data_IF_224239863013
#
_entry.id   IF_224239863013
#
_cell.length_a   1.000
_cell.length_b   1.000
_cell.length_c   1.000
_cell.angle_alpha   90.00
_cell.angle_beta   90.00
_cell.angle_gamma   90.00
#
_symmetry.space_group_name_H-M   'P 1'
#
loop_
_entity.id
_entity.type
_entity.pdbx_description
1 polymer ?
#
# COMPACT_ATOMS: atom_id res chain seq x y z
N UNK A 1 -30.75 33.54 59.80
CA UNK A 1 -29.86 33.39 59.17
C UNK A 1 -29.85 31.87 58.31
N UNK A 2 -30.93 31.68 57.66
CA UNK A 2 -31.19 30.09 57.45
C UNK A 2 -32.16 30.80 56.29
N UNK A 3 -31.57 30.56 54.98
CA UNK A 3 -32.70 30.56 53.62
C UNK A 3 -31.86 30.60 52.17
N UNK A 4 -30.82 30.17 52.34
CA UNK A 4 -30.14 29.85 51.03
C UNK A 4 -29.20 28.46 50.84
N UNK A 5 -29.70 27.48 51.59
CA UNK A 5 -28.69 26.44 51.26
C UNK A 5 -29.63 25.22 50.39
N UNK A 6 -30.83 25.53 50.48
CA UNK A 6 -31.76 24.71 49.80
C UNK A 6 -32.60 24.84 48.20
N UNK A 7 -31.79 25.75 47.45
CA UNK A 7 -32.00 26.03 45.90
C UNK A 7 -31.49 25.63 44.75
N UNK A 8 -29.91 25.20 45.58
CA UNK A 8 -28.71 25.27 44.39
C UNK A 8 -29.05 23.83 43.94
N UNK A 9 -29.45 22.85 45.15
CA UNK A 9 -29.11 21.36 45.27
C UNK A 9 -30.27 20.74 43.50
N UNK A 10 -31.58 21.15 43.69
CA UNK A 10 -32.56 21.01 42.56
C UNK A 10 -31.99 21.01 40.90
N UNK A 11 -31.41 22.14 41.19
CA UNK A 11 -31.17 22.55 39.44
C UNK A 11 -29.77 22.03 39.02
N UNK A 12 -28.24 21.65 39.83
CA UNK A 12 -27.70 20.72 39.93
C UNK A 12 -28.27 18.85 39.22
N UNK A 13 -29.29 18.36 39.82
CA UNK A 13 -29.81 17.23 39.83
C UNK A 13 -30.45 17.40 38.51
N UNK A 14 -31.40 18.43 37.74
CA UNK A 14 -32.11 18.81 36.86
C UNK A 14 -31.03 18.68 35.66
N UNK A 15 -30.51 19.08 35.89
CA UNK A 15 -29.38 19.51 34.61
C UNK A 15 -28.84 18.10 34.41
N UNK A 16 -28.01 17.56 35.64
CA UNK A 16 -27.79 15.84 35.35
C UNK A 16 -28.77 14.79 34.66
N UNK A 17 -29.91 14.98 35.52
CA UNK A 17 -30.62 14.34 34.40
C UNK A 17 -31.03 14.18 33.39
N UNK A 18 -31.32 16.19 32.59
CA UNK A 18 -31.26 16.39 31.41
C UNK A 18 -29.85 15.95 30.49
N UNK A 19 -28.46 15.99 31.02
CA UNK A 19 -27.73 15.33 30.14
C UNK A 19 -27.93 13.56 30.43
N UNK A 20 -28.29 13.01 31.00
CA UNK A 20 -28.49 11.70 31.25
C UNK A 20 -29.48 11.46 30.42
N UNK A 21 -30.47 12.15 29.78
CA UNK A 21 -31.81 11.75 28.96
C UNK A 21 -31.20 12.03 27.80
N UNK A 22 -30.79 13.67 27.42
CA UNK A 22 -30.20 13.69 26.35
C UNK A 22 -29.07 12.81 25.51
N UNK A 23 -28.27 11.84 26.71
CA UNK A 23 -27.33 11.36 26.45
C UNK A 23 -28.28 9.73 25.64
N UNK A 24 -28.61 9.86 26.66
CA UNK A 24 -29.69 8.28 26.63
C UNK A 24 -30.46 8.29 25.18
N UNK A 25 -30.88 9.24 24.94
CA UNK A 25 -32.13 9.72 24.00
C UNK A 25 -31.44 9.74 22.48
N UNK A 26 -30.05 10.30 22.57
CA UNK A 26 -29.09 10.32 21.61
C UNK A 26 -28.41 8.61 21.62
N UNK A 27 -27.91 8.05 22.43
CA UNK A 27 -27.43 6.55 22.28
C UNK A 27 -29.41 5.91 21.68
N UNK A 28 -30.39 6.09 21.95
CA UNK A 28 -31.47 5.16 21.51
C UNK A 28 -31.79 5.53 20.07
N UNK A 29 -31.81 7.16 19.70
CA UNK A 29 -31.53 7.49 18.39
C UNK A 29 -30.56 6.82 17.36
N UNK A 30 -29.31 7.07 17.97
CA UNK A 30 -28.64 6.41 17.76
C UNK A 30 -28.45 5.29 17.06
N UNK A 31 -28.90 4.20 18.15
CA UNK A 31 -28.95 2.74 18.41
C UNK A 31 -30.16 2.60 17.05
N UNK A 32 -31.14 3.26 16.93
CA UNK A 32 -32.49 3.12 16.17
C UNK A 32 -31.94 2.96 14.56
N UNK A 33 -31.02 4.40 14.14
CA UNK A 33 -30.53 4.50 13.14
C UNK A 33 -29.76 3.43 12.42
N UNK A 34 -28.52 2.83 13.45
CA UNK A 34 -27.71 1.94 13.60
C UNK A 34 -28.91 0.89 12.84
N UNK A 35 -29.51 0.36 13.69
CA UNK A 35 -30.21 -0.90 12.92
C UNK A 35 -31.02 -0.98 11.80
N UNK A 36 -31.60 0.27 11.16
CA UNK A 36 -31.94 0.72 10.61
C UNK A 36 -31.00 0.12 8.92
N UNK A 37 -30.09 0.66 9.52
CA UNK A 37 -28.87 0.69 8.37
C UNK A 37 -28.45 -0.73 8.38
N UNK A 38 -28.04 -1.13 9.56
CA UNK A 38 -27.29 -2.73 9.84
C UNK A 38 -28.33 -3.61 8.73
N UNK A 39 -30.28 -3.04 8.61
CA UNK A 39 -30.50 -4.54 7.39
C UNK A 39 -30.27 -4.52 6.38
N UNK A 40 -29.45 -3.41 5.89
CA UNK A 40 -29.31 -3.09 4.25
C UNK A 40 -27.61 -3.55 4.38
N UNK A 41 -26.90 -3.65 4.95
CA UNK A 41 -25.54 -3.90 5.00
C UNK A 41 -25.50 -5.48 4.97
N UNK A 42 -24.02 -6.20 4.40
CA UNK A 42 -23.88 -7.67 4.87
C UNK A 42 -23.80 -7.65 5.70
N UNK A 43 -24.08 -9.19 6.53
CA UNK A 43 -24.15 -10.08 7.84
C UNK A 43 -22.15 -9.42 7.98
N UNK A 44 -21.93 -9.58 9.70
CA UNK A 44 -21.05 -8.94 10.11
C UNK A 44 -20.83 -8.98 11.49
N UNK A 45 -19.83 -9.32 12.27
CA UNK A 45 -19.45 -9.03 13.67
C UNK A 45 -19.77 -7.76 14.12
N UNK A 46 -20.25 -7.64 15.16
CA UNK A 46 -21.22 -6.70 15.81
C UNK A 46 -19.86 -5.38 16.14
N UNK A 47 -20.16 -4.41 15.67
CA UNK A 47 -19.02 -3.25 16.14
C UNK A 47 -19.57 -2.89 17.41
N UNK A 48 -18.79 -2.21 18.12
CA UNK A 48 -18.64 -1.87 19.64
C UNK A 48 -18.66 -0.02 18.77
N UNK A 49 -19.01 1.02 19.81
CA UNK A 49 -19.26 2.13 19.18
C UNK A 49 -17.58 2.91 19.10
N UNK A 50 -17.66 3.87 18.56
CA UNK A 50 -16.22 4.47 17.85
C UNK A 50 -14.85 3.56 17.85
N UNK A 51 -14.86 2.59 18.19
CA UNK A 51 -13.61 1.41 18.22
C UNK A 51 -14.13 0.73 16.83
N UNK A 52 -15.32 0.08 16.81
CA UNK A 52 -15.43 -0.59 15.34
C UNK A 52 -15.35 -2.19 15.94
N UNK A 53 -14.99 -2.93 15.10
CA UNK A 53 -14.34 -3.74 15.06
C UNK A 53 -12.85 -4.32 15.29
N UNK A 54 -12.53 -3.24 15.65
CA UNK A 54 -10.60 -3.70 15.62
C UNK A 54 -10.25 -4.01 17.10
N UNK A 55 -11.08 -3.92 18.22
CA UNK A 55 -10.83 -4.89 19.10
C UNK A 55 -10.86 -6.50 18.81
N UNK A 56 -11.43 -6.68 17.54
CA UNK A 56 -11.77 -8.30 17.44
C UNK A 56 -10.31 -8.92 16.41
N UNK A 57 -9.66 -7.77 15.87
CA UNK A 57 -8.16 -8.16 15.16
C UNK A 57 -7.50 -8.38 15.58
N UNK A 58 -6.36 -9.28 15.28
CA UNK A 58 -4.83 -9.12 15.98
C UNK A 58 -4.22 -8.16 15.16
N UNK A 59 -3.00 -7.77 15.90
CA UNK A 59 -1.81 -6.70 14.97
C UNK A 59 -1.39 -8.10 13.72
N UNK A 60 -1.19 -8.83 14.17
CA UNK A 60 -0.16 -9.82 12.87
C UNK A 60 -1.58 -10.67 12.44
N UNK A 61 -1.31 -11.63 11.25
CA UNK A 61 -2.66 -12.50 10.75
C UNK A 61 -4.14 -12.27 10.16
N UNK A 62 -4.43 -10.78 10.34
CA UNK A 62 -5.71 -10.77 10.27
C UNK A 62 -6.74 -11.53 9.11
N UNK A 63 -6.01 -11.69 7.90
CA UNK A 63 -6.40 -12.84 6.94
C UNK A 63 -7.26 -14.06 7.88
N UNK A 64 -6.94 -14.56 8.95
CA UNK A 64 -7.18 -15.81 9.66
C UNK A 64 -8.49 -15.24 10.22
N UNK A 65 -8.91 -13.98 10.77
CA UNK A 65 -9.71 -13.48 11.32
C UNK A 65 -11.38 -13.53 10.34
N UNK A 66 -10.56 -12.95 9.39
CA UNK A 66 -11.58 -12.50 8.32
C UNK A 66 -11.64 -14.18 7.38
N UNK A 67 -11.17 -15.22 7.72
CA UNK A 67 -11.45 -16.33 7.04
C UNK A 67 -12.27 -16.91 7.92
N UNK A 68 -12.11 -16.60 9.33
CA UNK A 68 -12.99 -17.24 10.54
C UNK A 68 -14.79 -16.74 10.10
N UNK A 69 -14.62 -15.13 10.33
CA UNK A 69 -15.89 -14.10 9.83
C UNK A 69 -16.55 -14.87 8.77
N UNK A 70 -15.75 -14.89 7.59
CA UNK A 70 -16.42 -15.40 6.38
C UNK A 70 -16.92 -16.95 6.32
N UNK A 71 -16.75 -18.08 7.67
CA UNK A 71 -17.23 -19.22 8.19
C UNK A 71 -18.75 -18.97 9.30
N UNK A 72 -18.39 -18.03 10.05
CA UNK A 72 -19.56 -17.39 10.84
C UNK A 72 -20.67 -16.49 9.32
N UNK A 73 -20.28 -15.46 8.76
CA UNK A 73 -21.45 -14.69 8.38
C UNK A 73 -21.79 -15.12 7.05
N UNK A 74 -20.49 -15.53 6.22
CA UNK A 74 -20.97 -16.18 4.71
C UNK A 74 -20.06 -14.91 3.90
N UNK A 75 -19.84 -15.07 2.67
CA UNK A 75 -18.93 -14.66 1.53
C UNK A 75 -18.39 -13.05 1.48
N UNK A 76 -18.92 -12.26 1.92
CA UNK A 76 -18.96 -10.89 1.94
C UNK A 76 -19.63 -10.31 3.49
N UNK A 77 -18.36 -9.96 3.78
CA UNK A 77 -18.84 -9.77 5.65
C UNK A 77 -18.78 -8.04 5.73
N UNK A 78 -19.62 -7.37 6.20
CA UNK A 78 -19.44 -6.24 6.68
C UNK A 78 -18.70 -5.97 8.33
N UNK A 79 -18.00 -5.19 8.48
CA UNK A 79 -17.00 -4.86 9.48
C UNK A 79 -16.92 -3.49 9.54
N UNK A 80 -16.37 -2.63 10.41
CA UNK A 80 -16.52 -1.22 10.45
C UNK A 80 -14.99 -1.51 11.20
N UNK A 81 -13.68 -0.74 10.66
CA UNK A 81 -12.35 -0.58 11.27
C UNK A 81 -12.24 0.94 12.31
N UNK A 82 -12.48 1.31 13.23
CA UNK A 82 -12.93 2.64 14.09
C UNK A 82 -14.56 3.24 13.44
N UNK A 83 -14.28 3.96 12.16
CA UNK A 83 -15.62 4.45 11.65
C UNK A 83 -15.16 4.25 10.49
N UNK A 84 -14.45 3.71 9.51
CA UNK A 84 -14.35 3.48 8.19
C UNK A 84 -15.18 1.66 7.79
N UNK A 85 -15.92 1.90 7.23
CA UNK A 85 -16.67 0.73 6.67
C UNK A 85 -15.62 -0.25 5.89
N UNK A 86 -15.87 -1.29 6.10
CA UNK A 86 -14.56 -2.33 5.16
C UNK A 86 -15.61 -3.48 4.92
N UNK A 87 -15.43 -3.94 3.83
CA UNK A 87 -16.04 -5.19 3.19
C UNK A 87 -15.15 -6.40 3.09
N UNK A 88 -14.87 -7.37 3.45
CA UNK A 88 -14.82 -8.53 3.35
C UNK A 88 -15.20 -9.42 2.47
N UNK A 89 -13.87 -9.50 1.50
CA UNK A 89 -14.57 -10.57 0.20
C UNK A 89 -13.98 -12.05 0.09
N UNK A 90 -14.46 -13.12 0.58
CA UNK A 90 -14.24 -14.44 1.47
C UNK A 90 -14.58 -15.55 0.14
N UNK A 91 -15.16 -15.41 -0.91
CA UNK A 91 -15.18 -15.86 -2.49
C UNK A 91 -14.40 -15.17 -3.31
N UNK A 92 -14.13 -15.98 -4.58
CA UNK A 92 -14.05 -15.82 -5.84
C UNK A 92 -14.74 -15.39 -6.79
N UNK A 93 -16.15 -15.76 -6.37
CA UNK A 93 -17.35 -15.08 -7.25
C UNK A 93 -17.33 -14.23 -6.47
N UNK A 94 -17.75 -13.47 -5.47
CA UNK A 94 -17.83 -11.79 -4.55
C UNK A 94 -16.29 -11.49 -5.44
N UNK A 95 -15.51 -11.57 -4.97
CA UNK A 95 -14.13 -10.82 -5.26
C UNK A 95 -14.16 -10.64 -7.32
N UNK A 96 -14.53 -11.40 -8.20
CA UNK A 96 -14.63 -11.25 -9.48
C UNK A 96 -16.02 -10.21 -9.86
N UNK A 97 -16.88 -10.46 -9.27
CA UNK A 97 -18.73 -9.45 -9.35
C UNK A 97 -18.41 -8.36 -9.15
N UNK A 98 -17.49 -7.86 -8.23
CA UNK A 98 -17.27 -6.66 -7.39
C UNK A 98 -15.89 -5.99 -7.61
N UNK A 99 -14.87 -6.72 -8.17
CA UNK A 99 -13.63 -5.85 -8.50
C UNK A 99 -13.03 -5.89 -9.82
N UNK A 100 -13.75 -7.17 -10.23
CA UNK A 100 -13.36 -7.39 -12.07
C UNK A 100 -14.34 -6.76 -12.88
N UNK A 101 -16.34 -7.31 -12.61
CA UNK A 101 -16.78 -6.73 -13.73
C UNK A 101 -17.40 -5.54 -13.14
N UNK A 102 -17.12 -4.94 -11.80
CA UNK A 102 -17.74 -3.75 -11.33
C UNK A 102 -16.59 -2.59 -11.13
N UNK A 103 -15.27 -3.38 -11.66
CA UNK A 103 -13.83 -2.45 -11.58
C UNK A 103 -13.94 -1.15 -11.14
N UNK A 104 -14.67 -0.48 -12.07
CA UNK A 104 -14.91 1.12 -12.44
C UNK A 104 -15.55 1.93 -11.16
N UNK A 105 -16.20 0.97 -10.35
CA UNK A 105 -16.48 1.42 -8.83
C UNK A 105 -16.04 1.06 -7.88
N UNK A 106 -15.03 0.22 -7.69
CA UNK A 106 -14.23 -0.44 -6.52
C UNK A 106 -12.75 -0.28 -6.86
N UNK A 107 -12.14 0.16 -8.23
CA UNK A 107 -11.10 0.20 -8.26
C UNK A 107 -10.22 1.33 -7.50
N UNK A 108 -10.54 2.32 -6.66
CA UNK A 108 -10.19 3.41 -5.89
C UNK A 108 -9.38 3.09 -4.83
N UNK A 109 -8.17 3.88 -4.03
CA UNK A 109 -7.67 3.29 -2.94
C UNK A 109 -7.83 4.42 -1.85
N UNK A 110 -7.94 3.65 -0.67
CA UNK A 110 -7.91 4.58 0.65
C UNK A 110 -6.79 5.70 0.42
N UNK A 111 -6.98 6.86 1.46
CA UNK A 111 -5.87 7.63 1.49
C UNK A 111 -4.79 7.10 2.68
N UNK A 112 -3.75 6.58 2.29
CA UNK A 112 -2.56 6.26 2.66
C UNK A 112 -1.91 6.94 3.24
N UNK A 113 -1.68 7.93 4.79
CA UNK A 113 -1.27 8.77 5.24
C UNK A 113 0.16 8.32 5.55
N UNK A 114 0.21 7.08 6.11
CA UNK A 114 1.87 6.35 6.19
C UNK A 114 2.61 6.46 5.42
N UNK A 115 1.81 5.41 4.27
CA UNK A 115 2.69 4.83 3.17
C UNK A 115 3.03 5.91 2.41
N UNK A 116 1.66 6.71 1.92
CA UNK A 116 1.96 7.51 0.17
C UNK A 116 2.77 8.54 0.98
N UNK A 117 1.76 9.40 1.95
CA UNK A 117 2.20 10.55 2.13
C UNK A 117 3.37 11.10 3.27
N UNK A 118 3.42 10.29 4.05
CA UNK A 118 4.58 10.32 4.86
C UNK A 118 6.00 9.38 4.48
N UNK A 119 5.73 8.07 3.98
CA UNK A 119 7.46 7.02 3.55
C UNK A 119 6.89 7.78 2.46
N UNK A 120 6.36 8.27 1.35
CA UNK A 120 6.59 9.33 -0.14
C UNK A 120 5.78 8.18 -1.30
N UNK A 121 5.36 6.94 -1.23
CA UNK A 121 5.25 6.25 -2.00
C UNK A 121 3.84 6.98 -2.64
N UNK A 122 3.65 8.29 -2.69
CA UNK A 122 2.40 9.06 -3.26
C UNK A 122 2.45 8.65 -5.10
N UNK A 123 3.58 8.08 -5.78
CA UNK A 123 3.45 8.27 -6.89
C UNK A 123 3.86 6.92 -7.75
N UNK A 124 3.25 5.88 -6.72
CA UNK A 124 3.38 4.46 -7.28
C UNK A 124 2.02 4.19 -7.75
N UNK A 125 1.65 3.68 -8.51
CA UNK A 125 0.63 2.73 -9.24
C UNK A 125 -0.43 2.15 -8.36
N UNK A 126 0.09 1.63 -7.21
CA UNK A 126 -0.45 0.58 -6.13
C UNK A 126 -1.21 1.51 -5.45
N UNK A 127 -0.68 2.80 -4.77
CA UNK A 127 -1.48 3.67 -4.25
C UNK A 127 -2.32 5.00 -4.53
N UNK A 128 -1.98 5.11 -5.94
CA UNK A 128 -2.24 6.23 -6.75
C UNK A 128 -4.07 5.92 -6.54
N UNK A 129 -4.99 7.33 -5.86
CA UNK A 129 -6.68 6.87 -6.65
C UNK A 129 -6.60 6.53 -7.75
N UNK A 130 -7.94 6.28 -7.90
CA UNK A 130 -8.18 6.08 -9.41
C UNK A 130 -8.66 6.94 -10.51
N UNK A 131 -8.29 7.56 -11.62
CA UNK A 131 -7.97 8.54 -12.00
C UNK A 131 -7.11 8.48 -13.79
N UNK A 132 -6.87 9.30 -14.04
CA UNK A 132 -6.16 9.95 -15.52
C UNK A 132 -4.49 9.66 -14.99
N UNK A 133 -4.21 10.17 -13.37
CA UNK A 133 -2.64 9.56 -13.33
C UNK A 133 -2.70 8.39 -13.55
N UNK A 134 -3.19 7.53 -12.68
CA UNK A 134 -3.41 5.74 -12.61
C UNK A 134 -3.64 5.18 -13.74
N UNK A 135 -4.45 5.75 -14.61
CA UNK A 135 -4.65 5.35 -16.02
C UNK A 135 -3.54 5.52 -16.62
N UNK A 136 -3.16 6.61 -16.92
CA UNK A 136 -1.50 6.72 -17.35
C UNK A 136 -0.25 5.76 -16.85
N UNK A 137 -0.24 5.37 -15.77
CA UNK A 137 0.49 4.98 -14.82
C UNK A 137 0.22 3.03 -15.31
N UNK A 138 -0.90 2.85 -15.64
CA UNK A 138 -1.12 1.26 -15.84
C UNK A 138 -1.01 1.27 -17.31
N UNK A 139 -1.44 2.28 -18.32
CA UNK A 139 -1.04 2.26 -19.88
C UNK A 139 0.66 2.13 -19.78
N UNK A 140 0.92 2.91 -19.52
CA UNK A 140 3.08 2.63 -19.79
C UNK A 140 3.53 1.34 -19.67
N UNK A 141 2.32 0.51 -18.17
CA UNK A 141 2.93 -0.50 -17.94
C UNK A 141 2.28 -1.57 -18.83
N UNK A 142 1.07 -1.39 -19.00
CA UNK A 142 0.58 -2.75 -19.93
C UNK A 142 1.12 -2.77 -21.80
N UNK A 143 1.55 -1.38 -21.88
CA UNK A 143 1.95 -1.47 -23.10
C UNK A 143 3.63 -2.28 -23.12
N UNK A 144 4.24 -2.02 -21.85
CA UNK A 144 5.69 -2.46 -21.86
C UNK A 144 5.64 -3.77 -21.54
N UNK A 145 4.66 -4.90 -20.89
CA UNK A 145 4.28 -5.15 -19.90
C UNK A 145 3.87 -6.62 -20.44
N UNK A 146 2.78 -6.38 -21.40
CA UNK A 146 2.20 -6.88 -21.92
C UNK A 146 1.86 -6.79 -23.51
N UNK A 147 1.93 -5.99 -24.02
CA UNK A 147 1.96 -5.80 -25.59
C UNK A 147 3.22 -7.19 -26.54
N UNK A 148 2.79 -7.70 -26.84
CA UNK A 148 3.50 -8.81 -27.89
C UNK A 148 4.90 -8.54 -28.31
N UNK A 149 4.78 -7.33 -28.62
CA UNK A 149 6.45 -6.68 -29.11
C UNK A 149 7.16 -6.49 -28.14
N UNK A 150 6.74 -6.19 -27.05
CA UNK A 150 7.72 -5.70 -25.82
C UNK A 150 8.21 -7.27 -24.92
N UNK A 151 7.65 -7.98 -25.19
CA UNK A 151 7.62 -9.31 -24.77
C UNK A 151 8.54 -9.99 -24.80
N UNK A 152 8.41 -10.35 -27.00
CA UNK A 152 9.08 -10.61 -27.52
C UNK A 152 10.80 -10.20 -27.36
N UNK A 153 11.24 -8.22 -27.30
CA UNK A 153 12.11 -7.98 -26.74
C UNK A 153 12.86 -8.69 -25.24
N UNK A 154 11.68 -9.26 -24.39
CA UNK A 154 12.56 -9.38 -23.34
C UNK A 154 12.95 -10.59 -23.42
N UNK A 155 12.69 -11.89 -24.56
CA UNK A 155 13.28 -12.97 -24.66
C UNK A 155 15.10 -13.20 -24.14
N UNK A 156 15.05 -12.40 -25.02
CA UNK A 156 17.42 -12.43 -24.69
C UNK A 156 17.67 -12.08 -23.23
N UNK A 157 17.38 -11.39 -22.93
CA UNK A 157 17.33 -11.08 -21.02
C UNK A 157 16.77 -12.56 -20.37
N UNK A 158 15.69 -12.98 -20.03
CA UNK A 158 15.18 -13.70 -19.85
C UNK A 158 15.62 -15.24 -19.85
N UNK A 159 16.15 -15.26 -21.37
CA UNK A 159 17.37 -16.63 -21.55
C UNK A 159 18.32 -16.48 -20.67
N UNK A 160 19.04 -15.46 -21.06
CA UNK A 160 20.54 -15.27 -20.51
C UNK A 160 20.20 -15.38 -18.68
N UNK A 161 19.37 -14.95 -17.94
CA UNK A 161 18.95 -14.89 -16.84
C UNK A 161 18.41 -16.62 -16.30
N UNK A 162 18.21 -17.06 -17.21
CA UNK A 162 17.85 -18.17 -16.66
C UNK A 162 18.63 -19.28 -16.77
N UNK A 163 19.93 -19.20 -17.80
CA UNK A 163 21.37 -19.62 -17.88
C UNK A 163 21.95 -19.76 -16.53
N UNK A 164 21.83 -18.22 -16.14
CA UNK A 164 22.95 -18.10 -14.93
C UNK A 164 22.34 -18.90 -13.55
N UNK A 165 20.74 -19.09 -13.82
CA UNK A 165 20.24 -19.62 -12.88
C UNK A 165 20.18 -21.15 -12.74
N UNK A 166 19.98 -21.45 -14.12
CA UNK A 166 20.09 -22.91 -13.47
C UNK A 166 21.85 -23.25 -13.79
N UNK A 167 22.88 -22.88 -14.18
CA UNK A 167 24.79 -22.64 -13.98
C UNK A 167 24.72 -22.88 -12.40
N UNK A 168 23.96 -21.97 -11.38
CA UNK A 168 24.27 -21.83 -9.74
C UNK A 168 23.46 -22.53 -9.46
N UNK A 169 22.50 -22.97 -10.13
CA UNK A 169 21.78 -24.46 -9.41
C UNK A 169 22.86 -25.74 -9.18
N UNK A 170 23.27 -25.89 -10.67
CA UNK A 170 24.14 -27.18 -10.72
C UNK A 170 25.59 -26.97 -9.91
N UNK A 171 25.76 -25.74 -9.39
CA UNK A 171 26.60 -26.06 -8.17
C UNK A 171 26.36 -25.43 -6.69
N UNK A 172 25.37 -24.94 -6.56
CA UNK A 172 24.54 -25.09 -5.14
C UNK A 172 23.13 -25.42 -4.95
N UNK A 173 22.85 -26.55 -5.42
CA UNK A 173 21.27 -26.84 -5.60
C UNK A 173 20.52 -26.71 -4.51
N UNK A 174 20.62 -26.72 -3.37
CA UNK A 174 20.30 -26.28 -2.60
C UNK A 174 20.17 -25.02 -1.80
N UNK A 175 20.86 -24.08 -2.48
CA UNK A 175 20.20 -22.71 -2.59
C UNK A 175 19.24 -22.52 -3.57
N UNK A 176 18.26 -23.38 -4.20
CA UNK A 176 17.15 -22.44 -5.04
C UNK A 176 16.34 -21.28 -5.01
N UNK A 177 16.15 -21.34 -3.99
CA UNK A 177 15.10 -19.76 -3.82
C UNK A 177 16.06 -18.95 -3.76
N UNK A 178 16.81 -18.72 -3.51
CA UNK A 178 18.79 -17.46 -3.88
C UNK A 178 18.53 -17.51 -5.45
N UNK A 179 18.99 -18.49 -6.52
CA UNK A 179 18.97 -18.66 -7.72
C UNK A 179 17.66 -18.18 -8.29
N UNK A 180 16.26 -18.62 -8.08
CA UNK A 180 15.29 -17.89 -8.38
C UNK A 180 15.17 -16.54 -8.16
N UNK A 181 15.11 -16.18 -6.92
CA UNK A 181 15.46 -14.81 -6.40
C UNK A 181 16.31 -13.93 -7.30
N UNK A 182 17.38 -14.05 -7.29
CA UNK A 182 18.60 -13.09 -7.94
C UNK A 182 17.63 -13.34 -10.13
N UNK A 183 17.56 -15.08 -10.24
CA UNK A 183 17.02 -14.36 -11.60
C UNK A 183 15.70 -13.38 -11.98
N UNK A 184 14.54 -13.22 -10.67
CA UNK A 184 13.66 -12.24 -10.57
C UNK A 184 14.12 -11.32 -10.50
N UNK A 185 14.86 -10.67 -10.07
CA UNK A 185 15.64 -9.68 -9.32
C UNK A 185 16.47 -9.28 -10.61
N UNK A 186 17.10 -10.16 -11.09
CA UNK A 186 17.92 -9.52 -12.91
C UNK A 186 17.43 -9.27 -13.64
N UNK A 187 16.57 -9.94 -14.04
CA UNK A 187 15.38 -9.95 -15.69
C UNK A 187 14.59 -8.64 -15.46
N UNK A 188 13.93 -8.13 -13.49
CA UNK A 188 13.13 -7.53 -13.73
C UNK A 188 13.78 -5.54 -13.64
N UNK A 189 15.20 -5.85 -12.99
CA UNK A 189 16.05 -4.98 -13.10
C UNK A 189 16.71 -4.37 -14.54
N UNK A 190 17.14 -5.65 -15.57
CA UNK A 190 17.51 -4.97 -16.74
C UNK A 190 16.65 -4.43 -17.58
N UNK A 191 15.09 -4.81 -17.47
CA UNK A 191 13.35 -4.57 -18.12
C UNK A 191 13.24 -3.72 -17.29
N UNK A 192 13.71 -2.76 -16.66
CA UNK A 192 12.82 -1.70 -16.07
C UNK A 192 14.11 -0.41 -16.17
N UNK A 193 15.22 -0.98 -16.05
CA UNK A 193 16.75 0.23 -15.66
C UNK A 193 17.65 -0.06 -16.74
N UNK A 194 17.52 -1.67 -17.85
CA UNK A 194 18.44 -1.61 -18.21
C UNK A 194 20.12 -2.22 -17.91
N UNK A 195 19.77 -2.37 -16.19
CA UNK A 195 20.98 -2.58 -15.59
C UNK A 195 20.89 -4.12 -15.28
N UNK A 196 22.26 -4.30 -15.18
CA UNK A 196 22.75 -6.02 -15.30
C UNK A 196 23.38 -5.92 -13.92
N UNK A 197 22.64 -6.96 -13.06
CA UNK A 197 23.29 -6.96 -11.68
C UNK A 197 23.96 -8.61 -12.59
N UNK A 198 25.16 -8.34 -11.34
CA UNK A 198 25.97 -9.75 -11.33
C UNK A 198 25.84 -10.86 -9.79
N UNK A 199 25.68 -9.98 -9.15
CA UNK A 199 25.66 -10.43 -7.73
C UNK A 199 24.12 -10.21 -6.75
N UNK A 200 23.49 -10.66 -5.89
CA UNK A 200 22.80 -9.72 -4.51
C UNK A 200 22.99 -9.07 -4.15
N UNK A 201 24.35 -8.88 -4.14
CA UNK A 201 25.05 -7.31 -3.47
C UNK A 201 25.23 -6.29 -4.40
N UNK A 202 24.66 -6.20 -5.38
CA UNK A 202 24.52 -4.62 -5.95
C UNK A 202 23.92 -3.83 -5.53
N UNK A 203 24.09 -2.81 -5.30
CA UNK A 203 23.88 -1.34 -4.49
C UNK A 203 22.15 -1.48 -4.80
N UNK A 204 22.07 -1.46 -5.94
CA UNK A 204 20.34 -0.88 -5.93
C UNK A 204 19.67 -1.82 -5.58
N UNK A 205 20.22 -3.73 -5.61
CA UNK A 205 19.25 -4.43 -5.36
C UNK A 205 19.28 -4.22 -3.55
N UNK A 206 20.32 -3.81 -2.72
CA UNK A 206 20.20 -3.42 -1.39
C UNK A 206 19.49 -2.57 -0.67
N UNK A 207 19.28 -1.28 -1.81
CA UNK A 207 18.28 -0.30 -1.50
C UNK A 207 16.89 -0.76 -1.83
N UNK A 208 16.81 -1.42 -2.43
CA UNK A 208 15.05 -2.38 -2.96
C UNK A 208 15.05 -3.03 -1.53
N UNK A 209 15.62 -3.74 -1.60
CA UNK A 209 15.44 -4.72 0.01
C UNK A 209 15.37 -4.10 1.09
N UNK A 210 16.11 -2.63 1.26
CA UNK A 210 16.31 -2.46 2.98
C UNK A 210 15.04 -1.16 2.86
N UNK A 211 14.64 -0.78 1.28
CA UNK A 211 13.55 0.56 1.93
C UNK A 211 12.03 -0.30 1.67
N UNK A 212 12.12 -1.43 0.96
CA UNK A 212 10.84 -2.27 1.19
C UNK A 212 10.81 -3.19 2.45
N UNK A 213 12.02 -3.55 3.45
CA UNK A 213 11.61 -3.98 4.39
C UNK A 213 11.50 -2.96 5.54
N UNK A 214 11.97 -1.75 5.50
CA UNK A 214 12.12 -0.52 6.66
C UNK A 214 10.51 -0.16 6.00
N UNK A 215 9.77 0.01 5.03
CA UNK A 215 8.70 0.39 5.19
C UNK A 215 7.45 -0.78 5.66
N UNK A 216 7.98 -1.88 5.04
CA UNK A 216 6.97 -2.81 6.21
C UNK A 216 7.08 -3.16 8.00
N UNK A 217 8.77 -2.56 8.44
CA UNK A 217 8.89 -2.54 9.35
C UNK A 217 7.75 -0.58 10.17
N UNK A 218 8.37 0.10 9.51
CA UNK A 218 7.51 0.86 9.76
C UNK A 218 6.09 0.95 9.92
N UNK A 219 5.17 0.12 9.52
CA UNK A 219 3.53 0.02 9.56
C UNK A 219 3.85 -0.36 8.19
N UNK A 220 2.30 -1.73 8.11
CA UNK A 220 1.60 -2.23 7.20
C UNK A 220 0.31 -1.00 6.91
N UNK A 221 0.17 -1.13 5.63
CA UNK A 221 -0.49 -0.37 4.55
C UNK A 221 -2.00 0.07 5.26
N UNK A 222 -2.70 0.86 5.77
CA UNK A 222 -3.79 0.77 6.53
C UNK A 222 -3.85 0.16 8.00
N UNK A 223 -2.95 -0.53 8.60
CA UNK A 223 -3.11 -0.57 10.05
C UNK A 223 -2.86 0.38 10.63
N UNK A 224 -1.94 1.57 10.34
CA UNK A 224 -1.84 2.41 11.83
C UNK A 224 -2.68 3.57 12.08
N UNK A 225 -2.81 3.85 13.05
CA UNK A 225 -3.98 4.99 13.61
C UNK A 225 -3.92 6.12 12.93
N UNK A 226 -2.85 6.84 12.14
CA UNK A 226 -2.60 7.92 11.11
C UNK A 226 -3.43 7.73 10.11
N UNK A 227 -3.44 6.88 9.69
CA UNK A 227 -4.26 6.22 8.02
C UNK A 227 -5.75 6.01 8.62
N UNK A 228 -6.60 6.35 10.07
CA UNK A 228 -7.42 6.47 10.74
C UNK A 228 -8.08 7.78 10.89
N UNK A 229 -7.10 8.61 11.48
CA UNK A 229 -7.19 9.68 12.23
C UNK A 229 -6.14 10.92 11.89
N UNK A 230 -6.66 11.01 10.57
CA UNK A 230 -5.59 11.69 9.72
C UNK A 230 -4.57 12.94 10.63
N UNK A 231 -5.70 13.76 11.59
CA UNK A 231 -4.98 14.61 12.61
C UNK A 231 -3.51 13.87 13.41
N UNK A 232 -3.95 13.19 13.31
CA UNK A 232 -1.93 12.36 14.09
C UNK A 232 -0.82 13.16 13.15
N UNK A 233 -1.05 13.10 11.89
CA UNK A 233 0.21 13.76 10.84
C UNK A 233 0.71 15.09 11.21
N UNK A 234 -0.33 15.74 11.28
CA UNK A 234 -0.10 16.84 12.45
C UNK A 234 1.12 17.22 13.44
N UNK A 235 0.94 16.55 14.03
CA UNK A 235 1.98 16.08 15.30
C UNK A 235 3.22 16.30 14.91
N UNK A 236 4.28 17.60 15.77
CA UNK A 236 5.48 17.86 15.19
C UNK A 236 6.40 16.42 15.36
N UNK A 237 7.34 16.30 14.76
CA UNK A 237 7.96 15.29 15.04
C UNK A 237 9.04 14.88 15.94
N UNK A 238 9.46 15.85 16.81
CA UNK A 238 9.76 16.57 18.01
C UNK A 238 8.96 16.01 19.51
N UNK A 239 7.59 16.10 18.87
CA UNK A 239 6.73 15.38 20.29
C UNK A 239 6.47 14.45 20.87
N UNK A 240 6.29 14.28 22.19
CA UNK A 240 5.89 12.80 22.38
C UNK A 240 5.26 11.61 21.55
N UNK A 241 5.27 10.22 21.56
CA UNK A 241 3.84 9.63 20.26
C UNK A 241 4.34 10.09 19.00
N UNK A 242 5.20 10.92 18.66
CA UNK A 242 5.36 10.77 17.02
C UNK A 242 6.57 10.15 16.34
N UNK A 243 7.01 8.93 16.74
CA UNK A 243 7.75 7.79 16.64
C UNK A 243 8.08 7.29 15.41
N UNK A 244 6.39 7.25 14.96
CA UNK A 244 5.99 6.80 13.83
C UNK A 244 6.24 7.41 12.61
N UNK A 245 6.04 9.06 12.99
CA UNK A 245 6.35 9.96 11.98
C UNK A 245 8.04 10.16 11.52
N UNK A 246 9.04 10.50 12.72
CA UNK A 246 10.18 10.30 12.11
C UNK A 246 10.82 9.05 11.81
N UNK A 247 9.85 7.41 11.84
CA UNK A 247 10.44 6.19 10.93
C UNK A 247 10.12 6.44 9.60
N UNK A 248 8.62 6.86 9.71
CA UNK A 248 8.44 7.50 8.41
C UNK A 248 8.95 8.40 7.50
N UNK A 249 9.97 9.43 8.08
CA UNK A 249 10.91 10.24 7.48
C UNK A 249 12.01 9.86 7.17
N UNK A 250 12.16 8.67 8.13
CA UNK A 250 13.84 7.95 7.37
C UNK A 250 14.02 7.08 6.18
N UNK A 251 12.16 6.40 6.59
CA UNK A 251 11.79 5.31 5.28
C UNK A 251 11.51 6.04 3.96
N UNK A 252 11.22 7.25 4.28
CA UNK A 252 11.11 8.01 2.77
C UNK A 252 12.45 8.55 2.71
N UNK A 253 13.06 8.86 3.03
CA UNK A 253 14.84 8.85 2.23
C UNK A 253 15.30 7.52 0.99
N UNK A 254 15.04 6.44 2.10
CA UNK A 254 15.60 5.13 1.61
C UNK A 254 14.06 4.61 0.13
N UNK A 255 12.88 5.21 0.07
CA UNK A 255 11.72 5.08 -0.75
C UNK A 255 12.75 6.39 -2.00
N UNK A 256 12.93 7.71 -1.50
CA UNK A 256 13.41 8.55 -2.90
C UNK A 256 14.39 7.85 -3.54
N UNK A 257 15.45 7.27 -2.41
CA UNK A 257 16.64 6.72 -2.82
C UNK A 257 16.35 5.79 -4.09
N UNK A 258 15.33 4.62 -3.57
CA UNK A 258 15.40 3.75 -4.55
C UNK A 258 14.48 4.07 -6.12
N UNK A 259 13.90 5.19 -5.99
CA UNK A 259 13.17 5.47 -7.28
C UNK A 259 14.39 6.82 -8.23
N UNK A 260 15.23 7.55 -7.22
CA UNK A 260 16.11 8.60 -7.93
C UNK A 260 17.18 8.12 -8.17
N UNK A 261 17.72 7.13 -7.38
CA UNK A 261 19.23 6.62 -8.18
C UNK A 261 18.93 5.63 -9.65
N UNK A 262 18.11 4.68 -9.39
CA UNK A 262 18.03 3.94 -11.08
C UNK A 262 17.49 4.44 -12.00
N UNK A 263 16.58 5.73 -11.83
CA UNK A 263 16.03 6.50 -12.80
C UNK A 263 17.53 7.28 -13.39
N UNK A 264 17.93 8.24 -12.15
CA UNK A 264 18.96 8.94 -12.70
C UNK A 264 20.24 8.23 -13.37
N UNK A 265 20.52 7.33 -12.96
CA UNK A 265 21.75 6.62 -13.98
C UNK A 265 21.23 6.24 -15.23
N UNK A 266 19.65 5.97 -15.48
CA UNK A 266 19.36 5.56 -16.96
C UNK A 266 19.07 6.80 -17.40
N UNK A 267 18.45 8.37 -17.01
CA UNK A 267 18.82 9.59 -17.52
C UNK A 267 20.30 10.24 -17.99
N UNK A 268 21.29 9.45 -16.90
CA UNK A 268 22.87 10.01 -17.30
C UNK A 268 23.36 9.04 -18.72
N UNK A 269 22.41 7.75 -18.81
CA UNK A 269 23.04 6.97 -20.07
C UNK A 269 22.23 7.27 -21.35
N UNK A 270 21.41 7.97 -21.27
CA UNK A 270 20.44 8.61 -22.14
C UNK A 270 21.13 9.80 -22.76
N UNK A 271 21.73 10.93 -21.52
CA UNK A 271 22.41 11.94 -22.38
C UNK A 271 23.80 11.85 -22.62
N UNK A 272 24.55 10.47 -22.50
CA UNK A 272 25.61 10.15 -22.53
C UNK A 272 25.54 9.21 -24.15
N UNK A 273 24.53 8.73 -24.71
CA UNK A 273 24.12 8.10 -25.76
C UNK A 273 24.25 6.70 -25.18
N UNK A 274 24.58 6.33 -24.48
CA UNK A 274 24.67 4.94 -24.12
C UNK A 274 23.77 4.22 -23.41
N UNK A 275 22.93 4.58 -23.88
CA UNK A 275 21.24 3.81 -22.79
C UNK A 275 21.44 2.50 -23.59
N UNK A 276 20.66 2.13 -22.61
CA UNK A 276 20.20 0.36 -22.90
C UNK A 276 18.79 0.36 -23.59
N UNK A 277 18.29 0.00 -24.10
CA UNK A 277 16.83 -0.26 -24.17
C UNK A 277 15.91 -1.08 -22.60
N UNK A 278 15.68 -0.01 -22.19
CA UNK A 278 14.18 -0.54 -20.74
C UNK A 278 13.24 0.06 -21.09
N UNK A 279 12.64 -0.37 -19.78
CA UNK A 279 10.90 0.85 -19.65
C UNK A 279 11.47 2.23 -19.15
N UNK A 280 12.30 2.60 -18.38
CA UNK A 280 12.46 4.27 -18.01
C UNK A 280 12.90 4.33 -19.34
N UNK A 281 13.96 4.29 -20.20
CA UNK A 281 14.44 4.97 -20.91
C UNK A 281 13.89 5.05 -22.81
N UNK A 282 12.70 4.10 -22.69
CA UNK A 282 11.57 3.92 -23.36
C UNK A 282 10.74 5.20 -23.05
N UNK A 283 10.39 5.68 -21.88
CA UNK A 283 9.44 6.10 -21.59
C UNK A 283 10.11 7.86 -21.62
N UNK A 284 11.18 7.61 -20.65
CA UNK A 284 12.08 9.63 -21.20
C UNK A 284 12.06 9.60 -22.66
N UNK A 285 12.59 9.12 -24.05
CA UNK A 285 12.38 9.28 -24.95
C UNK A 285 11.21 9.53 -25.64
N UNK A 286 10.33 9.17 -25.15
CA UNK A 286 8.78 9.21 -25.72
C UNK A 286 8.24 10.36 -24.66
N UNK A 287 8.40 10.82 -23.34
CA UNK A 287 8.83 12.56 -23.13
C UNK A 287 9.56 13.70 -24.29
N UNK A 288 10.82 13.03 -24.39
CA UNK A 288 11.60 14.38 -24.89
C UNK A 288 11.13 14.12 -26.07
N UNK A 289 10.31 13.27 -26.64
CA UNK A 289 10.41 13.91 -28.09
C UNK A 289 8.93 14.58 -28.18
N UNK A 290 8.01 14.86 -27.00
CA UNK A 290 6.70 15.21 -27.17
C UNK A 290 6.27 16.47 -27.12
N UNK A 291 7.73 17.25 -25.79
CA UNK A 291 8.04 18.88 -25.73
C UNK A 291 9.05 18.94 -24.17
N UNK A 292 9.48 17.72 -24.23
CA UNK A 292 10.26 17.77 -22.26
C UNK A 292 9.42 17.05 -21.77
N UNK A 293 10.41 17.00 -20.26
CA UNK A 293 9.53 16.45 -19.55
C UNK A 293 9.19 17.21 -18.17
N UNK A 294 7.75 17.49 -17.97
CA UNK A 294 7.64 17.90 -16.71
C UNK A 294 7.72 17.22 -15.57
N UNK A 295 8.09 18.05 -14.69
CA UNK A 295 8.64 17.64 -13.27
C UNK A 295 7.42 16.77 -12.53
N UNK A 296 6.03 16.71 -12.74
CA UNK A 296 4.86 16.00 -12.66
C UNK A 296 5.13 14.51 -12.77
N UNK A 297 5.69 14.39 -14.43
CA UNK A 297 5.87 13.44 -15.19
C UNK A 297 7.08 12.42 -14.87
N UNK A 298 8.27 13.30 -14.56
CA UNK A 298 9.39 12.77 -13.70
C UNK A 298 8.60 12.33 -12.40
N UNK A 299 8.36 12.82 -11.37
CA UNK A 299 7.69 11.71 -9.99
C UNK A 299 6.74 10.98 -10.66
N UNK A 300 5.77 10.74 -11.90
CA UNK A 300 5.58 9.96 -12.35
C UNK A 300 6.22 8.02 -13.32
N UNK A 301 7.41 8.61 -13.69
CA UNK A 301 8.47 7.92 -14.07
C UNK A 301 9.18 7.13 -13.19
N UNK A 302 9.69 7.78 -12.31
CA UNK A 302 9.94 7.56 -11.09
C UNK A 302 9.21 6.44 -10.60
N UNK A 303 7.86 6.80 -9.96
CA UNK A 303 6.98 5.67 -9.39
C UNK A 303 6.65 4.40 -10.07
N UNK A 304 6.45 4.61 -11.10
CA UNK A 304 6.00 2.86 -12.52
C UNK A 304 7.12 2.59 -12.66
N UNK A 305 8.47 3.15 -12.56
CA UNK A 305 9.21 2.28 -13.05
C UNK A 305 9.93 1.34 -11.38
N UNK A 306 9.55 2.74 -10.35
CA UNK A 306 10.38 1.94 -8.66
C UNK A 306 9.25 1.28 -8.21
N UNK A 307 8.03 0.86 -8.45
CA UNK A 307 6.70 -0.32 -7.81
C UNK A 307 7.06 -1.14 -8.83
N UNK A 308 7.76 -1.65 -10.09
CA UNK A 308 7.79 -2.44 -10.66
C UNK A 308 8.95 -3.32 -9.75
N UNK A 309 10.50 -2.40 -9.32
CA UNK A 309 11.87 -2.63 -9.09
C UNK A 309 11.35 -3.21 -7.80
N UNK A 310 10.71 -2.34 -6.96
CA UNK A 310 10.42 -2.80 -5.42
C UNK A 310 9.94 -4.09 -5.29
N UNK A 311 8.30 -4.50 -6.11
CA UNK A 311 7.64 -5.62 -6.35
C UNK A 311 8.67 -7.05 -6.05
N UNK A 312 9.42 -6.85 -7.18
CA UNK A 312 10.84 -7.97 -7.35
C UNK A 312 11.16 -8.24 -5.43
N UNK A 313 11.82 -7.23 -5.12
CA UNK A 313 12.25 -7.74 -3.95
C UNK A 313 11.36 -8.26 -2.99
N UNK A 314 10.13 -7.69 -3.12
CA UNK A 314 8.97 -8.40 -2.02
C UNK A 314 9.15 -10.04 -1.92
N UNK A 315 9.81 -10.53 -2.70
CA UNK A 315 9.20 -12.04 -3.28
C UNK A 315 9.67 -13.38 -2.05
N UNK A 316 10.76 -12.67 -1.45
CA UNK A 316 11.50 -13.15 -0.76
C UNK A 316 11.11 -13.16 0.52
N UNK A 317 10.29 -11.94 0.84
CA UNK A 317 9.76 -12.02 2.20
C UNK A 317 8.47 -12.27 2.51
N UNK A 318 7.16 -13.17 1.32
CA UNK A 318 6.53 -14.00 1.93
C UNK A 318 7.11 -14.93 1.90
N UNK A 319 8.12 -15.49 1.20
CA UNK A 319 8.23 -17.46 1.41
C UNK A 319 9.15 -17.71 2.33
N UNK A 320 10.32 -17.22 3.22
CA UNK A 320 10.71 -16.99 4.55
C UNK A 320 9.03 -17.49 5.49
N UNK A 321 9.31 -19.24 6.42
CA UNK A 321 8.14 -19.24 7.03
C UNK A 321 8.32 -18.58 8.17
N UNK A 322 7.46 -18.04 9.03
CA UNK A 322 7.66 -17.73 10.13
C UNK A 322 7.85 -17.87 11.27
N UNK A 323 9.40 -17.43 11.13
CA UNK A 323 10.14 -18.06 12.80
C UNK A 323 9.57 -18.09 14.05
#
# INVERSE_FOLDING_TARGET
MLSVMHVVAPVSVAAFAFVLLRVAFSWWVHGAKHRAERARLPPGPRAIPFLGNVHQLPMDYQEKTFAEWAKQYGDVVYAKLFQRPVLVLSSLRAAQDLLEKRSSKYSDRPRLILLAELMGWDNVITHLPYGDRFRKHRRWMHDNFQSKGALLGYRPVQRRETYTMLAGLLESPVEFVEHVHRWAVGTIMEITYGHRIHSMQDEYVKLARDATVETVIAGSPGSMLVDFFPILKEIPAWAPGAGFKRNAFRVRGLVRSLMDMPYNMVKTALASGNARPCFTANLLEDVYARNGITPEEEEDIKGAAGVIYAGSSLSRIQTAPPT
#
